data_IF_809668399350
#
_entry.id   IF_809668399350
#
_cell.length_a   1.000
_cell.length_b   1.000
_cell.length_c   1.000
_cell.angle_alpha   90.00
_cell.angle_beta   90.00
_cell.angle_gamma   90.00
#
_symmetry.space_group_name_H-M   'P 1'
#
loop_
_entity.id
_entity.type
_entity.pdbx_description
1 polymer ?
#
# COMPACT_ATOMS: atom_id res chain seq x y z
N UNK A 1 14.43 -26.29 30.42
CA UNK A 1 15.22 -25.30 30.88
C UNK A 1 14.90 -23.77 30.38
N UNK A 2 14.11 -23.69 31.94
CA UNK A 2 13.78 -21.84 31.72
C UNK A 2 14.60 -21.01 30.66
N UNK A 3 14.43 -20.68 30.00
CA UNK A 3 14.76 -19.28 29.19
C UNK A 3 15.16 -18.53 30.35
N UNK A 4 16.77 -18.02 30.64
CA UNK A 4 17.12 -17.27 31.72
C UNK A 4 16.97 -15.77 31.01
N UNK A 5 16.16 -14.88 31.03
CA UNK A 5 17.12 -13.22 30.54
C UNK A 5 16.90 -13.06 29.02
N UNK A 6 16.12 -13.87 27.87
CA UNK A 6 16.30 -13.92 26.91
C UNK A 6 17.69 -13.80 25.78
N UNK A 7 18.74 -14.39 26.22
CA UNK A 7 19.94 -14.35 26.17
C UNK A 7 20.13 -16.05 24.92
N UNK A 8 20.45 -15.23 24.17
CA UNK A 8 21.05 -16.87 23.19
C UNK A 8 22.64 -16.95 24.02
N UNK A 9 22.81 -18.47 24.23
CA UNK A 9 23.78 -18.81 24.65
C UNK A 9 24.64 -18.63 23.40
N UNK A 10 26.03 -18.42 23.14
CA UNK A 10 26.74 -18.50 21.64
C UNK A 10 28.05 -19.33 22.60
N UNK A 11 28.62 -20.26 21.36
CA UNK A 11 30.14 -20.88 21.46
C UNK A 11 31.40 -19.76 21.39
N UNK A 12 32.10 -19.68 22.53
CA UNK A 12 33.40 -18.80 22.71
C UNK A 12 33.93 -19.79 22.61
N UNK A 13 35.82 -19.34 21.73
CA UNK A 13 36.60 -20.24 21.97
C UNK A 13 37.30 -19.06 23.06
N UNK A 14 38.20 -18.96 24.03
CA UNK A 14 38.67 -18.12 24.84
C UNK A 14 40.40 -18.42 24.76
N UNK A 15 41.11 -17.75 24.14
CA UNK A 15 42.64 -18.09 23.56
C UNK A 15 44.00 -16.78 25.11
N UNK A 16 44.48 -17.45 25.28
CA UNK A 16 44.89 -17.13 26.19
C UNK A 16 46.43 -17.45 26.55
N UNK A 17 47.78 -17.13 27.26
CA UNK A 17 48.81 -17.80 27.87
C UNK A 17 48.64 -18.70 29.01
N UNK A 18 49.24 -19.75 29.04
CA UNK A 18 49.32 -19.75 30.30
C UNK A 18 49.95 -19.48 31.73
N UNK A 19 50.63 -18.67 31.31
CA UNK A 19 51.20 -17.35 32.31
C UNK A 19 49.85 -16.31 33.02
N UNK A 20 48.72 -16.23 32.06
CA UNK A 20 47.43 -15.36 32.63
C UNK A 20 46.34 -16.16 33.13
N UNK A 21 46.19 -17.30 33.20
CA UNK A 21 45.50 -18.54 34.20
C UNK A 21 44.47 -18.07 34.59
N UNK A 22 45.51 -17.73 35.48
CA UNK A 22 45.11 -17.42 37.07
C UNK A 22 44.38 -15.99 37.09
N UNK A 23 44.24 -15.14 35.81
CA UNK A 23 43.54 -13.99 35.39
C UNK A 23 42.42 -14.16 34.83
N UNK A 24 42.34 -15.15 33.96
CA UNK A 24 41.49 -15.52 32.54
C UNK A 24 39.92 -16.56 33.54
N UNK A 25 40.71 -17.50 34.46
CA UNK A 25 39.94 -18.65 34.70
C UNK A 25 38.75 -18.06 35.60
N UNK A 26 38.37 -16.72 35.90
CA UNK A 26 37.15 -15.93 36.19
C UNK A 26 36.11 -15.36 35.34
N UNK A 27 36.94 -14.68 34.30
CA UNK A 27 36.50 -14.56 32.61
C UNK A 27 35.95 -16.28 32.75
N UNK A 28 36.40 -17.14 32.30
CA UNK A 28 35.79 -18.43 31.77
C UNK A 28 34.51 -18.56 32.60
N UNK A 29 34.71 -18.74 34.15
CA UNK A 29 33.29 -19.10 35.09
C UNK A 29 32.25 -18.03 34.87
N UNK A 30 32.49 -16.57 34.90
CA UNK A 30 32.04 -15.61 34.36
C UNK A 30 30.81 -15.92 33.00
N UNK A 31 31.35 -16.34 31.85
CA UNK A 31 30.85 -16.93 30.90
C UNK A 31 29.77 -17.94 30.79
N UNK A 32 30.59 -18.98 31.28
CA UNK A 32 29.63 -20.09 31.66
C UNK A 32 28.63 -19.87 32.27
N UNK A 33 28.25 -19.11 33.92
CA UNK A 33 27.52 -18.34 34.24
C UNK A 33 26.43 -17.82 33.66
N UNK A 34 26.61 -17.23 32.48
CA UNK A 34 25.76 -16.55 31.64
C UNK A 34 24.95 -17.54 30.23
N UNK A 35 25.34 -18.65 30.37
CA UNK A 35 25.02 -19.53 29.94
C UNK A 35 26.02 -20.43 28.43
N UNK A 36 27.13 -19.63 28.18
CA UNK A 36 27.60 -19.57 27.23
C UNK A 36 28.43 -21.06 26.91
N UNK A 37 28.35 -21.18 25.88
CA UNK A 37 29.32 -22.75 25.63
C UNK A 37 31.19 -22.38 25.44
N UNK A 38 32.16 -22.31 26.37
CA UNK A 38 33.45 -21.65 26.71
C UNK A 38 34.32 -22.92 26.48
N UNK A 39 34.88 -23.18 25.37
CA UNK A 39 36.66 -23.76 25.06
C UNK A 39 37.32 -22.89 25.61
N UNK A 40 37.77 -23.44 26.99
CA UNK A 40 38.74 -22.76 27.58
C UNK A 40 40.06 -23.56 27.89
N UNK A 41 39.98 -25.03 27.74
CA UNK A 41 41.38 -25.06 28.74
C UNK A 41 42.04 -26.25 28.00
N UNK A 42 43.28 -26.37 27.81
CA UNK A 42 44.41 -27.34 27.63
C UNK A 42 44.53 -28.59 28.39
N UNK A 43 43.69 -28.45 29.48
CA UNK A 43 44.39 -29.85 30.51
C UNK A 43 43.02 -30.98 30.21
N UNK A 44 42.31 -31.01 29.77
CA UNK A 44 41.00 -31.53 29.28
C UNK A 44 41.34 -32.31 28.07
N UNK A 45 42.72 -32.58 27.64
CA UNK A 45 43.28 -33.28 26.84
C UNK A 45 43.67 -34.39 26.83
N UNK A 46 43.39 -35.98 27.10
CA UNK A 46 43.80 -36.88 27.68
C UNK A 46 45.24 -37.01 26.54
N UNK A 47 46.15 -37.87 27.38
CA UNK A 47 47.15 -38.08 26.89
C UNK A 47 47.15 -38.91 25.84
N UNK A 48 47.85 -38.22 24.50
CA UNK A 48 48.39 -38.82 23.31
C UNK A 48 47.16 -38.77 22.35
N UNK A 49 46.16 -37.58 22.31
CA UNK A 49 45.33 -37.11 21.31
C UNK A 49 46.03 -36.31 20.51
N UNK A 50 45.47 -35.79 19.03
CA UNK A 50 46.10 -35.04 18.57
C UNK A 50 45.22 -34.03 19.14
N UNK A 51 46.46 -33.11 19.28
CA UNK A 51 46.02 -31.63 20.23
C UNK A 51 45.67 -30.57 19.39
N UNK A 52 46.22 -30.14 18.23
CA UNK A 52 45.78 -29.59 16.68
C UNK A 52 44.39 -29.82 16.56
N UNK A 53 43.86 -31.01 16.67
CA UNK A 53 42.44 -31.19 15.82
C UNK A 53 41.68 -31.16 16.97
N UNK A 54 41.43 -30.86 17.69
CA UNK A 54 40.45 -30.20 18.54
C UNK A 54 40.46 -28.96 19.13
N UNK A 55 41.55 -28.20 19.16
CA UNK A 55 41.71 -26.78 18.75
C UNK A 55 41.38 -26.24 17.19
N UNK A 56 41.98 -26.85 16.33
CA UNK A 56 40.76 -26.18 15.44
C UNK A 56 39.41 -26.44 15.37
N UNK A 57 38.58 -28.10 15.78
CA UNK A 57 37.46 -28.38 15.83
C UNK A 57 36.68 -26.96 16.86
N UNK A 58 37.49 -26.95 17.81
CA UNK A 58 36.98 -25.84 18.96
C UNK A 58 37.03 -24.42 18.04
N UNK A 59 37.85 -24.00 17.64
CA UNK A 59 38.03 -22.76 16.77
C UNK A 59 36.88 -22.76 15.25
N UNK A 60 36.74 -23.80 14.87
CA UNK A 60 35.61 -23.63 13.51
C UNK A 60 34.43 -23.67 14.44
N UNK A 61 34.29 -24.21 15.35
CA UNK A 61 32.78 -24.03 15.71
C UNK A 61 32.21 -22.82 16.43
N UNK A 62 33.79 -22.09 17.19
CA UNK A 62 32.86 -21.21 17.96
C UNK A 62 32.26 -19.57 17.31
N UNK A 63 31.64 -19.24 17.96
CA UNK A 63 30.82 -17.92 16.74
C UNK A 63 31.72 -16.33 17.54
N UNK A 64 32.31 -16.49 18.61
CA UNK A 64 33.24 -14.98 19.06
C UNK A 64 34.66 -16.18 19.35
N UNK A 65 35.53 -15.32 19.51
CA UNK A 65 36.97 -15.63 19.51
C UNK A 65 37.57 -14.55 20.42
N UNK A 66 37.36 -14.65 21.69
CA UNK A 66 38.01 -13.61 23.16
C UNK A 66 39.68 -14.26 23.28
N UNK A 67 40.23 -13.10 22.66
CA UNK A 67 41.92 -13.59 22.53
C UNK A 67 42.68 -11.89 24.24
N UNK A 68 42.70 -12.96 24.98
CA UNK A 68 43.64 -12.42 26.10
C UNK A 68 45.31 -11.68 25.66
N UNK A 69 44.99 -10.97 25.98
CA UNK A 69 46.35 -9.71 25.22
C UNK A 69 47.19 -9.21 26.04
N UNK A 70 48.10 -10.08 26.36
CA UNK A 70 49.41 -9.51 27.17
C UNK A 70 51.14 -10.08 26.34
N UNK A 71 52.01 -9.17 26.90
CA UNK A 71 53.00 -9.70 25.85
C UNK A 71 53.37 -11.47 26.19
N UNK A 72 52.85 -11.93 26.82
CA UNK A 72 53.37 -13.59 26.87
C UNK A 72 52.36 -13.97 25.59
N UNK A 73 51.31 -14.09 25.26
CA UNK A 73 50.15 -14.15 24.32
C UNK A 73 50.99 -13.67 22.78
N UNK A 74 51.66 -12.77 23.04
CA UNK A 74 51.79 -12.29 21.45
C UNK A 74 53.30 -12.54 21.18
N UNK A 75 54.18 -13.48 22.09
CA UNK A 75 55.49 -13.62 21.83
C UNK A 75 55.89 -14.81 20.68
N UNK A 76 56.38 -14.69 19.81
CA UNK A 76 56.52 -15.47 19.04
C UNK A 76 56.84 -16.88 18.79
N UNK A 77 56.36 -17.90 18.35
CA UNK A 77 55.79 -19.43 18.82
C UNK A 77 54.93 -19.79 20.44
N UNK A 78 54.15 -18.85 20.69
CA UNK A 78 52.94 -18.77 21.68
C UNK A 78 51.83 -19.58 20.90
N UNK A 79 51.51 -20.59 21.53
CA UNK A 79 50.26 -21.14 21.03
C UNK A 79 48.83 -20.53 21.16
N UNK A 80 48.84 -18.96 21.91
CA UNK A 80 47.65 -18.14 21.71
C UNK A 80 47.88 -17.42 20.28
N UNK A 81 49.37 -17.23 19.39
CA UNK A 81 49.30 -16.75 18.57
C UNK A 81 48.93 -17.75 17.32
N UNK A 82 48.93 -19.37 17.21
CA UNK A 82 48.84 -19.99 16.71
C UNK A 82 46.78 -20.21 16.45
N UNK A 83 46.45 -20.07 17.88
CA UNK A 83 45.06 -19.91 17.55
C UNK A 83 44.47 -18.75 17.11
N UNK A 84 44.90 -17.68 17.12
CA UNK A 84 45.20 -16.62 16.59
C UNK A 84 44.63 -16.73 15.10
N UNK A 85 45.82 -17.26 14.47
CA UNK A 85 46.24 -17.76 13.17
C UNK A 85 45.28 -18.26 12.58
N UNK A 86 44.85 -19.24 13.13
CA UNK A 86 43.38 -20.38 12.78
C UNK A 86 41.90 -19.13 13.02
N UNK A 87 41.55 -18.35 13.68
CA UNK A 87 40.87 -17.32 14.04
C UNK A 87 41.04 -16.52 12.60
N UNK A 88 41.93 -16.17 12.39
CA UNK A 88 42.25 -15.49 10.67
C UNK A 88 42.11 -15.65 9.82
N UNK A 89 41.90 -17.53 9.77
CA UNK A 89 41.75 -18.20 8.39
C UNK A 89 40.36 -18.01 8.56
N UNK A 90 39.46 -18.84 9.72
CA UNK A 90 38.37 -18.92 9.62
C UNK A 90 37.86 -17.69 9.21
N UNK A 91 38.00 -16.16 9.94
CA UNK A 91 37.33 -15.10 9.38
C UNK A 91 38.37 -13.94 9.53
N UNK A 92 38.21 -13.69 7.91
CA UNK A 92 39.40 -12.65 7.25
C UNK A 92 39.05 -11.56 7.60
N UNK A 93 37.85 -10.82 8.06
CA UNK A 93 37.28 -9.70 8.89
C UNK A 93 37.15 -10.10 10.17
N UNK A 94 37.39 -9.73 11.45
CA UNK A 94 37.71 -9.85 12.40
C UNK A 94 36.24 -9.03 13.27
N UNK A 95 35.96 -8.16 12.66
CA UNK A 95 35.07 -7.44 13.48
C UNK A 95 33.71 -8.05 13.56
N UNK A 96 32.98 -7.84 14.76
CA UNK A 96 32.20 -8.73 15.76
C UNK A 96 32.44 -10.19 15.86
N UNK A 97 33.37 -11.09 15.19
CA UNK A 97 33.94 -12.49 15.67
C UNK A 97 35.21 -12.31 16.45
N UNK A 98 36.19 -11.94 16.41
CA UNK A 98 37.02 -11.50 17.55
C UNK A 98 37.19 -9.99 18.95
N UNK A 99 37.47 -10.63 19.46
CA UNK A 99 37.53 -9.83 21.24
C UNK A 99 39.11 -9.61 21.57
N UNK A 100 39.53 -8.71 21.12
CA UNK A 100 41.11 -8.71 21.73
C UNK A 100 40.53 -8.03 22.98
N UNK A 101 41.35 -8.81 24.73
CA UNK A 101 40.87 -8.16 25.89
C UNK A 101 42.56 -7.91 26.35
N UNK A 102 42.97 -6.22 26.32
CA UNK A 102 43.99 -6.14 26.99
C UNK A 102 44.10 -6.68 28.86
N UNK A 103 44.96 -8.03 28.94
CA UNK A 103 44.99 -8.31 30.69
C UNK A 103 46.10 -7.60 31.37
N UNK A 104 47.41 -7.53 30.27
CA UNK A 104 48.51 -6.63 30.82
C UNK A 104 48.82 -5.53 29.72
N UNK A 105 49.94 -4.80 30.21
CA UNK A 105 50.44 -3.29 29.24
C UNK A 105 50.93 -3.96 27.91
N UNK A 106 49.94 -3.41 26.95
CA UNK A 106 51.03 -4.01 25.40
C UNK A 106 51.03 -2.98 24.66
N UNK A 107 52.54 -2.60 24.29
CA UNK A 107 52.79 -1.42 23.30
C UNK A 107 51.89 -1.49 22.20
N UNK A 108 51.20 -1.21 21.61
CA UNK A 108 50.15 -1.10 20.22
C UNK A 108 51.14 -1.42 19.04
N UNK A 109 52.54 -1.10 19.00
CA UNK A 109 53.19 -0.98 18.33
C UNK A 109 53.36 -3.27 17.79
N UNK A 110 53.57 -3.84 19.16
CA UNK A 110 53.36 -5.01 19.27
C UNK A 110 51.99 -5.94 19.29
N UNK A 111 50.81 -5.29 19.27
CA UNK A 111 49.62 -5.72 18.69
C UNK A 111 49.76 -6.66 17.27
N UNK A 112 49.51 -7.72 17.25
CA UNK A 112 49.18 -8.61 16.08
C UNK A 112 48.32 -8.04 14.89
N UNK A 113 49.00 -7.27 13.81
CA UNK A 113 47.70 -6.69 12.63
C UNK A 113 46.29 -7.23 12.65
N UNK A 114 46.03 -7.94 12.40
CA UNK A 114 44.73 -8.22 12.80
C UNK A 114 43.75 -8.32 13.90
N UNK A 115 44.64 -7.67 15.09
CA UNK A 115 43.66 -7.00 16.40
C UNK A 115 43.92 -5.87 15.95
N UNK A 116 44.61 -5.09 14.88
CA UNK A 116 44.10 -3.75 15.01
C UNK A 116 43.47 -3.51 13.81
N UNK A 117 42.61 -4.46 13.55
CA UNK A 117 41.64 -4.14 12.74
C UNK A 117 40.15 -3.78 13.54
N UNK A 118 40.34 -3.92 14.94
CA UNK A 118 38.96 -4.10 15.85
C UNK A 118 39.74 -3.08 17.30
N UNK A 119 38.57 -2.92 17.46
CA UNK A 119 38.64 -2.33 19.23
C UNK A 119 39.26 -3.09 20.10
N UNK A 120 40.24 -3.11 20.80
CA UNK A 120 40.72 -3.62 21.82
C UNK A 120 40.37 -3.10 23.26
N UNK A 121 39.46 -4.40 23.68
CA UNK A 121 38.91 -4.15 25.29
C UNK A 121 40.15 -3.60 26.37
N UNK A 122 40.09 -2.85 26.63
CA UNK A 122 40.52 -2.40 27.75
C UNK A 122 40.14 -1.96 29.08
N UNK A 123 40.16 -2.91 29.88
CA UNK A 123 39.27 -3.16 31.59
C UNK A 123 39.92 -2.37 32.64
N UNK A 124 38.68 -1.66 32.87
CA UNK A 124 39.05 -0.46 34.14
C UNK A 124 38.25 -1.08 35.54
N UNK A 125 38.74 -1.72 35.88
CA UNK A 125 38.58 -2.81 37.31
C UNK A 125 37.94 -4.13 37.28
N UNK A 126 36.81 -4.52 37.63
CA UNK A 126 36.55 -5.91 37.37
C UNK A 126 36.77 -6.97 35.42
N UNK A 127 37.72 -7.27 35.13
CA UNK A 127 38.27 -7.90 33.97
C UNK A 127 36.83 -8.83 33.65
N UNK A 128 36.54 -9.83 34.39
CA UNK A 128 35.22 -10.60 33.84
C UNK A 128 34.05 -9.68 33.80
N UNK A 129 33.52 -8.89 34.96
CA UNK A 129 32.83 -7.83 33.58
C UNK A 129 32.50 -7.64 32.61
N UNK A 130 33.68 -6.88 32.58
CA UNK A 130 33.78 -6.20 31.21
C UNK A 130 33.77 -7.18 30.02
N UNK A 131 34.32 -8.21 30.54
CA UNK A 131 34.40 -9.66 29.28
C UNK A 131 33.11 -9.40 28.74
N UNK A 132 32.25 -10.07 29.76
CA UNK A 132 30.91 -10.45 29.76
C UNK A 132 29.64 -9.02 29.23
N UNK A 133 30.16 -8.32 29.83
CA UNK A 133 29.03 -7.29 29.08
C UNK A 133 29.52 -6.75 27.80
N UNK A 134 30.97 -7.01 27.22
CA UNK A 134 31.40 -6.75 25.23
C UNK A 134 30.92 -8.35 25.15
N UNK A 135 30.87 -9.37 25.16
CA UNK A 135 30.36 -10.24 24.65
C UNK A 135 29.11 -10.09 24.64
N UNK A 136 27.96 -10.00 25.40
CA UNK A 136 26.32 -9.52 25.33
C UNK A 136 26.34 -8.69 24.17
N UNK A 137 26.88 -7.23 24.37
CA UNK A 137 26.93 -6.09 23.50
C UNK A 137 27.12 -6.87 21.74
N UNK A 138 28.11 -7.94 21.68
CA UNK A 138 28.13 -8.76 20.31
C UNK A 138 27.24 -8.93 19.40
N UNK A 139 26.64 -10.20 20.79
CA UNK A 139 25.34 -11.04 20.85
C UNK A 139 24.35 -10.10 20.35
N UNK A 140 23.65 -9.25 21.12
CA UNK A 140 23.01 -8.54 20.62
C UNK A 140 23.05 -7.72 19.30
N UNK A 141 23.98 -6.63 19.12
CA UNK A 141 24.30 -6.30 17.93
C UNK A 141 23.57 -7.29 16.45
N UNK A 142 24.21 -8.59 17.01
CA UNK A 142 24.26 -9.64 15.95
C UNK A 142 22.71 -10.22 15.72
N UNK A 143 21.56 -9.87 16.63
CA UNK A 143 20.23 -10.20 16.29
C UNK A 143 19.68 -9.33 15.81
N UNK A 144 19.70 -7.59 15.57
CA UNK A 144 19.40 -7.19 15.11
C UNK A 144 18.63 -6.81 13.87
N UNK A 145 19.41 -7.07 12.71
CA UNK A 145 19.73 -7.01 11.44
C UNK A 145 18.70 -8.64 11.30
N UNK A 146 18.26 -9.29 11.45
CA UNK A 146 17.51 -10.54 11.31
C UNK A 146 16.23 -10.25 11.99
N UNK A 147 16.22 -9.80 12.79
CA UNK A 147 14.33 -8.88 13.85
C UNK A 147 13.69 -7.88 12.89
N UNK A 148 15.07 -6.88 12.50
CA UNK A 148 14.13 -6.36 11.58
C UNK A 148 14.01 -6.76 10.48
N UNK A 149 14.60 -7.65 9.47
CA UNK A 149 14.32 -8.27 8.16
C UNK A 149 12.84 -9.07 8.27
N UNK A 150 12.83 -10.01 9.71
CA UNK A 150 11.66 -10.45 9.63
C UNK A 150 10.09 -9.54 9.57
N UNK A 151 10.51 -8.83 10.90
CA UNK A 151 9.49 -7.06 11.00
C UNK A 151 8.79 -6.68 9.59
N UNK A 152 9.97 -6.63 8.64
CA UNK A 152 9.66 -5.87 6.93
C UNK A 152 9.23 -7.50 6.61
N UNK A 153 9.27 -8.29 6.68
CA UNK A 153 8.85 -9.29 5.72
C UNK A 153 7.68 -9.47 6.38
N UNK A 154 7.06 -9.70 7.75
CA UNK A 154 5.07 -10.01 8.02
C UNK A 154 4.76 -8.40 7.70
N UNK A 155 5.51 -7.04 7.69
CA UNK A 155 4.86 -5.88 7.14
C UNK A 155 4.43 -6.09 5.54
N UNK A 156 5.18 -6.71 4.38
CA UNK A 156 4.74 -6.96 3.21
C UNK A 156 3.53 -7.96 2.95
N UNK A 157 3.79 -9.48 3.76
CA UNK A 157 2.77 -10.32 3.93
C UNK A 157 1.47 -9.60 4.10
N UNK A 158 1.55 -8.83 5.31
CA UNK A 158 -0.06 -8.18 5.60
C UNK A 158 -0.12 -7.36 4.69
N UNK A 159 0.59 -5.88 3.96
CA UNK A 159 0.32 -5.44 2.97
C UNK A 159 -0.36 -5.84 1.94
N UNK A 160 0.16 -7.10 1.46
CA UNK A 160 -0.62 -8.10 0.37
C UNK A 160 -1.68 -8.79 0.67
N UNK A 161 -1.68 -9.33 2.19
CA UNK A 161 -2.94 -9.75 1.94
C UNK A 161 -4.18 -8.65 2.21
N UNK A 162 -3.93 -8.04 2.83
CA UNK A 162 -4.84 -6.02 2.72
C UNK A 162 -5.28 -6.08 1.17
N UNK A 163 -4.34 -6.03 0.66
CA UNK A 163 -4.54 -5.41 -0.65
C UNK A 163 -5.10 -6.69 -1.59
N UNK A 164 -5.02 -7.83 -1.89
CA UNK A 164 -5.50 -8.98 -1.87
C UNK A 164 -7.38 -9.01 -1.59
N UNK A 165 -7.19 -9.02 -0.17
CA UNK A 165 -8.51 -8.49 0.44
C UNK A 165 -9.49 -7.85 -0.36
N UNK A 166 -8.79 -6.86 -0.31
CA UNK A 166 -9.59 -5.21 -0.91
C UNK A 166 -10.17 -5.65 -2.23
N UNK A 167 -9.00 -6.17 -3.46
CA UNK A 167 -9.27 -6.74 -4.27
C UNK A 167 -9.98 -7.97 -4.82
N UNK A 168 -10.31 -8.36 -3.99
CA UNK A 168 -11.34 -9.59 -3.85
C UNK A 168 -12.67 -9.21 -3.28
N UNK A 169 -13.10 -7.91 -2.97
CA UNK A 169 -14.06 -7.50 -2.03
C UNK A 169 -14.46 -6.35 -2.94
N UNK A 170 -13.90 -5.96 -3.86
CA UNK A 170 -14.22 -5.20 -4.84
C UNK A 170 -14.34 -5.92 -6.31
N UNK A 171 -13.89 -6.77 -6.38
CA UNK A 171 -14.07 -8.02 -7.60
C UNK A 171 -16.12 -8.52 -7.58
N UNK A 172 -16.67 -8.92 -6.21
CA UNK A 172 -17.51 -9.37 -5.81
C UNK A 172 -18.65 -8.49 -5.94
N UNK A 173 -18.10 -6.48 -6.05
CA UNK A 173 -19.54 -6.11 -6.44
C UNK A 173 -19.51 -5.35 -7.79
N UNK A 174 -18.87 -5.66 -8.93
CA UNK A 174 -18.87 -5.15 -10.25
C UNK A 174 -18.94 -6.72 -10.77
N UNK A 175 -19.68 -6.06 -11.88
CA UNK A 175 -20.20 -7.33 -13.03
C UNK A 175 -20.38 -6.77 -14.26
N UNK A 176 -20.07 -7.62 -15.66
CA UNK A 176 -20.47 -7.17 -16.79
C UNK A 176 -21.80 -7.07 -17.10
N UNK A 177 -21.99 -5.96 -17.07
CA UNK A 177 -23.94 -5.61 -17.11
C UNK A 177 -24.62 -5.15 -18.72
N UNK A 178 -23.83 -5.27 -19.70
CA UNK A 178 -23.96 -5.10 -21.16
C UNK A 178 -23.41 -5.96 -21.86
N UNK A 179 -23.81 -5.70 -22.78
CA UNK A 179 -23.03 -6.23 -23.76
C UNK A 179 -22.07 -5.75 -24.63
N UNK A 180 -21.67 -4.09 -24.12
CA UNK A 180 -20.51 -3.63 -23.89
C UNK A 180 -19.35 -3.96 -23.36
N UNK A 181 -19.64 -5.33 -22.40
CA UNK A 181 -18.61 -5.58 -20.91
C UNK A 181 -18.14 -4.27 -20.25
N UNK A 182 -18.89 -3.33 -19.76
CA UNK A 182 -18.59 -1.97 -19.13
C UNK A 182 -19.01 -3.08 -17.93
N UNK A 183 -17.93 -2.32 -16.82
CA UNK A 183 -18.30 -2.87 -15.20
C UNK A 183 -19.03 -2.34 -14.89
N UNK A 184 -20.12 -2.95 -14.07
CA UNK A 184 -21.23 -2.12 -13.49
C UNK A 184 -21.08 -2.63 -11.85
N UNK A 185 -21.35 -1.94 -11.08
CA UNK A 185 -21.59 -1.94 -9.54
C UNK A 185 -23.68 -1.70 -9.01
N UNK A 186 -23.62 -3.07 -8.12
CA UNK A 186 -25.01 -3.37 -7.90
C UNK A 186 -25.30 -2.09 -6.93
N UNK A 187 -25.89 -1.05 -7.11
CA UNK A 187 -26.84 -0.62 -5.88
C UNK A 187 -27.53 -1.36 -4.74
N UNK A 188 -27.98 -1.30 -3.88
CA UNK A 188 -28.66 -1.98 -2.95
C UNK A 188 -30.15 -1.24 -3.33
N UNK A 189 -31.10 -2.14 -2.87
CA UNK A 189 -32.52 -1.24 -3.09
C UNK A 189 -32.53 -0.23 -1.29
N UNK A 190 -33.14 0.69 -1.46
CA UNK A 190 -32.88 1.64 -0.34
C UNK A 190 -33.80 2.83 -0.40
N UNK A 191 -34.43 3.17 0.93
CA UNK A 191 -35.09 4.95 0.91
C UNK A 191 -34.00 5.71 0.99
N UNK A 192 -33.88 6.68 0.55
CA UNK A 192 -32.61 7.72 0.78
C UNK A 192 -33.40 9.01 0.77
N UNK A 193 -33.07 10.33 1.31
CA UNK A 193 -33.08 11.72 0.67
C UNK A 193 -32.44 12.18 0.02
N UNK A 194 -33.42 12.37 -0.74
CA UNK A 194 -33.39 13.31 -2.22
C UNK A 194 -33.30 14.50 -2.07
N UNK A 195 -32.25 15.24 -2.20
CA UNK A 195 -32.17 16.96 -2.18
C UNK A 195 -31.55 17.48 -1.15
N UNK A 196 -31.18 18.81 -0.69
CA UNK A 196 -30.63 18.86 0.40
C UNK A 196 -31.09 20.27 0.46
N UNK A 197 -32.40 20.76 0.38
CA UNK A 197 -32.82 22.19 0.68
C UNK A 197 -31.73 23.13 0.19
N UNK A 198 -31.07 23.00 -0.05
CA UNK A 198 -30.05 24.27 -1.07
C UNK A 198 -30.02 24.12 -2.23
N UNK A 199 -30.07 23.05 -3.03
CA UNK A 199 -30.42 22.55 -4.64
C UNK A 199 -32.42 22.17 -4.86
N UNK A 200 -32.19 21.67 -3.82
CA UNK A 200 -33.86 20.95 -4.13
C UNK A 200 -34.51 20.61 -3.02
N UNK A 201 -35.55 21.07 -2.84
CA UNK A 201 -36.46 20.13 -2.07
C UNK A 201 -36.13 18.65 -1.12
N UNK A 202 -35.77 18.40 -0.23
CA UNK A 202 -35.78 17.50 0.68
C UNK A 202 -36.75 16.69 0.23
N UNK A 203 -36.76 14.66 0.35
CA UNK A 203 -37.86 14.22 0.00
C UNK A 203 -37.40 12.46 0.37
N UNK A 204 -37.93 12.14 0.92
CA UNK A 204 -37.99 10.26 0.72
C UNK A 204 -38.38 9.60 -0.47
N UNK A 205 -37.03 9.08 -0.99
CA UNK A 205 -37.48 8.50 -2.34
C UNK A 205 -36.63 7.09 -1.54
N UNK A 206 -37.74 6.12 -1.78
CA UNK A 206 -37.23 4.64 -2.68
C UNK A 206 -37.12 3.88 -3.90
N UNK A 207 -35.77 3.66 -3.83
CA UNK A 207 -35.31 2.98 -5.44
C UNK A 207 -35.13 1.51 -5.38
N UNK A 208 -35.82 0.84 -5.83
CA UNK A 208 -35.14 -0.62 -6.58
C UNK A 208 -33.70 -1.24 -5.93
N UNK A 209 -33.53 -2.27 -5.99
CA UNK A 209 -31.81 -2.25 -6.75
C UNK A 209 -31.83 -2.49 -8.08
N UNK A 210 -30.81 -1.69 -8.38
CA UNK A 210 -30.04 -1.84 -9.89
C UNK A 210 -28.62 -1.92 -9.55
N UNK A 211 -28.31 -2.00 -11.49
CA UNK A 211 -26.75 -1.99 -11.65
C UNK A 211 -26.75 -0.61 -11.77
N UNK A 212 -25.42 -0.03 -11.84
CA UNK A 212 -25.13 0.99 -12.75
C UNK A 212 -23.37 1.01 -13.11
N UNK A 213 -23.21 1.47 -14.43
CA UNK A 213 -21.70 1.20 -14.82
C UNK A 213 -20.92 2.06 -13.69
N UNK A 214 -19.67 1.56 -13.38
CA UNK A 214 -19.03 1.76 -12.40
C UNK A 214 -18.10 3.24 -12.97
N UNK A 215 -18.19 3.62 -14.21
CA UNK A 215 -17.61 4.88 -15.09
C UNK A 215 -18.23 5.19 -15.55
N UNK A 216 -18.18 6.34 -16.75
CA UNK A 216 -19.05 6.94 -17.77
C UNK A 216 -18.54 6.17 -18.61
N UNK A 217 -19.70 6.10 -19.80
CA UNK A 217 -18.83 5.14 -21.21
C UNK A 217 -18.10 6.14 -21.75
N UNK A 218 -17.12 5.39 -22.27
CA UNK A 218 -15.70 5.55 -22.98
C UNK A 218 -15.88 5.85 -24.41
N UNK A 219 -14.99 6.72 -25.01
CA UNK A 219 -14.85 7.14 -26.17
C UNK A 219 -14.46 5.26 -27.09
N UNK A 220 -13.92 4.55 -26.39
CA UNK A 220 -13.56 3.58 -27.39
C UNK A 220 -15.01 2.40 -27.73
N UNK A 221 -16.08 2.62 -26.18
CA UNK A 221 -16.81 1.54 -26.04
C UNK A 221 -18.08 2.01 -27.22
N UNK A 222 -18.14 3.81 -27.06
CA UNK A 222 -19.20 4.32 -28.13
C UNK A 222 -18.36 4.10 -29.53
N UNK A 223 -17.67 3.70 -29.98
CA UNK A 223 -16.71 3.50 -31.02
C UNK A 223 -17.70 2.32 -31.21
N UNK A 224 -17.75 1.44 -30.52
CA UNK A 224 -17.46 0.05 -30.78
C UNK A 224 -19.24 0.20 -31.21
N UNK A 225 -20.07 1.08 -30.57
CA UNK A 225 -21.97 1.10 -31.02
C UNK A 225 -21.74 1.77 -32.39
N UNK A 226 -20.80 3.08 -32.64
CA UNK A 226 -21.36 3.35 -33.73
C UNK A 226 -20.48 2.43 -34.88
N UNK A 227 -19.48 1.68 -34.85
CA UNK A 227 -19.31 0.31 -35.69
C UNK A 227 -20.50 -0.79 -35.67
N UNK A 228 -20.93 -1.09 -34.87
CA UNK A 228 -22.01 -1.98 -35.02
C UNK A 228 -23.26 -1.59 -35.19
N UNK A 229 -23.93 -0.21 -35.67
CA UNK A 229 -25.33 0.20 -35.61
C UNK A 229 -25.10 1.25 -37.11
N UNK A 230 -23.74 1.76 -37.61
CA UNK A 230 -24.16 2.59 -38.59
C UNK A 230 -25.00 3.75 -38.78
N UNK A 231 -25.94 3.66 -38.26
CA UNK A 231 -26.70 4.52 -37.97
C UNK A 231 -27.32 5.51 -36.92
N UNK A 232 -26.34 5.92 -36.17
CA UNK A 232 -26.11 6.75 -35.18
C UNK A 232 -25.22 7.72 -35.80
N UNK A 233 -25.47 9.30 -35.79
CA UNK A 233 -24.66 10.37 -36.06
C UNK A 233 -23.87 10.46 -34.80
N UNK A 234 -22.32 10.81 -35.59
CA UNK A 234 -21.38 10.83 -34.81
C UNK A 234 -21.14 11.83 -33.48
N UNK A 235 -20.85 12.21 -32.50
CA UNK A 235 -20.87 12.79 -31.33
C UNK A 235 -20.07 14.26 -32.11
N UNK A 236 -20.60 15.17 -31.29
CA UNK A 236 -20.16 16.69 -31.99
C UNK A 236 -18.63 16.51 -31.87
N UNK A 237 -17.81 17.13 -32.97
CA UNK A 237 -16.15 16.98 -33.29
C UNK A 237 -15.59 15.44 -32.93
N UNK A 238 -16.19 14.67 -32.91
CA UNK A 238 -15.92 13.12 -33.58
C UNK A 238 -14.36 13.07 -34.73
N UNK A 239 -13.90 12.47 -34.34
CA UNK A 239 -12.56 11.96 -35.67
C UNK A 239 -12.19 11.11 -34.98
N UNK A 240 -12.08 9.81 -35.52
CA UNK A 240 -11.87 8.39 -35.59
C UNK A 240 -10.18 7.98 -34.85
N UNK A 241 -9.61 8.67 -35.41
CA UNK A 241 -7.63 8.86 -35.16
C UNK A 241 -7.94 9.53 -33.40
N UNK A 242 -8.57 10.56 -33.60
CA UNK A 242 -8.65 11.09 -31.55
C UNK A 242 -9.61 10.02 -31.31
N UNK A 243 -10.17 9.74 -31.38
CA UNK A 243 -11.10 8.87 -30.69
C UNK A 243 -10.14 7.31 -30.21
N UNK A 244 -9.41 6.88 -31.10
CA UNK A 244 -8.56 5.99 -31.42
C UNK A 244 -7.36 6.33 -29.99
N UNK A 245 -7.17 7.75 -29.46
CA UNK A 245 -5.82 8.19 -29.05
C UNK A 245 -6.61 8.40 -27.69
N UNK A 246 -7.95 8.29 -27.55
CA UNK A 246 -8.66 9.04 -26.44
C UNK A 246 -9.88 7.66 -25.60
N UNK A 247 -8.98 6.66 -25.83
CA UNK A 247 -10.19 5.31 -25.60
C UNK A 247 -11.04 5.32 -24.09
N UNK A 248 -9.86 5.62 -23.24
CA UNK A 248 -10.08 5.96 -21.94
C UNK A 248 -10.92 6.74 -21.38
N UNK A 249 -11.30 8.39 -22.03
CA UNK A 249 -11.86 9.43 -21.68
C UNK A 249 -13.25 9.24 -21.82
N UNK A 250 -13.69 9.56 -21.19
CA UNK A 250 -15.46 10.09 -21.65
C UNK A 250 -15.71 10.26 -23.00
N UNK A 251 -17.05 9.81 -23.38
CA UNK A 251 -17.76 10.33 -24.15
C UNK A 251 -18.51 11.02 -24.12
N UNK A 252 -18.06 12.51 -24.85
CA UNK A 252 -19.05 13.69 -24.80
C UNK A 252 -19.33 14.09 -26.12
N UNK A 253 -20.15 15.47 -26.28
CA UNK A 253 -20.50 15.78 -27.48
C UNK A 253 -21.73 15.02 -27.90
N UNK A 254 -22.58 14.18 -27.32
CA UNK A 254 -23.38 13.31 -27.63
C UNK A 254 -24.57 13.67 -26.84
N UNK A 255 -25.78 14.00 -27.97
CA UNK A 255 -26.76 14.52 -27.31
C UNK A 255 -27.63 13.17 -26.62
N UNK A 256 -28.88 13.45 -25.57
CA UNK A 256 -29.59 12.67 -25.56
C UNK A 256 -29.84 11.08 -25.66
N UNK A 257 -30.50 11.37 -27.12
CA UNK A 257 -31.01 10.51 -27.77
C UNK A 257 -30.22 9.65 -28.44
N UNK A 258 -28.79 10.08 -28.57
CA UNK A 258 -27.53 8.73 -28.30
C UNK A 258 -27.25 8.44 -27.67
N UNK A 259 -26.99 8.80 -26.09
CA UNK A 259 -27.16 8.51 -25.11
C UNK A 259 -28.07 7.07 -24.69
N UNK A 260 -29.24 7.58 -24.94
CA UNK A 260 -30.27 6.53 -24.72
C UNK A 260 -30.14 5.13 -25.83
N UNK A 261 -29.71 5.51 -26.95
CA UNK A 261 -29.63 4.54 -28.23
C UNK A 261 -28.29 3.62 -27.81
N UNK A 262 -27.53 4.18 -26.92
CA UNK A 262 -26.35 3.58 -26.78
C UNK A 262 -26.80 2.47 -25.55
N UNK A 263 -27.50 3.02 -24.23
CA UNK A 263 -27.54 2.35 -23.40
C UNK A 263 -28.40 0.79 -23.92
N UNK A 264 -29.67 1.15 -25.04
CA UNK A 264 -30.30 0.64 -25.07
C UNK A 264 -29.62 -0.68 -26.32
N UNK A 265 -28.45 0.11 -26.73
CA UNK A 265 -27.48 -0.78 -27.58
C UNK A 265 -27.01 -2.05 -26.61
N UNK A 266 -26.42 -1.39 -25.81
CA UNK A 266 -25.85 -2.29 -24.43
C UNK A 266 -26.66 -3.25 -23.80
N UNK A 267 -28.17 -3.23 -24.15
CA UNK A 267 -28.90 -4.34 -23.18
C UNK A 267 -29.53 -3.09 -22.14
N UNK A 268 -28.91 -2.21 -21.58
CA UNK A 268 -29.30 -1.33 -20.51
C UNK A 268 -29.98 0.12 -20.85
N UNK A 269 -30.50 1.08 -20.00
CA UNK A 269 -31.25 2.20 -20.22
C UNK A 269 -30.21 3.23 -19.55
N UNK A 270 -30.59 4.88 -19.48
CA UNK A 270 -29.92 5.61 -18.56
C UNK A 270 -30.57 5.53 -17.09
N UNK A 271 -29.57 6.20 -16.75
CA UNK A 271 -30.57 5.85 -15.35
C UNK A 271 -31.28 7.24 -14.74
N UNK A 272 -31.98 6.70 -13.84
CA UNK A 272 -33.32 7.98 -13.28
C UNK A 272 -32.19 9.01 -13.18
N UNK A 273 -33.07 9.95 -12.98
CA UNK A 273 -32.59 11.37 -11.78
C UNK A 273 -32.35 10.75 -10.22
N UNK A 274 -33.24 10.08 -9.65
CA UNK A 274 -33.51 9.60 -8.33
C UNK A 274 -32.66 8.37 -7.82
N UNK A 275 -32.00 7.23 -9.23
CA UNK A 275 -30.46 5.99 -9.34
C UNK A 275 -29.72 7.21 -9.48
N UNK A 276 -29.42 7.78 -10.23
CA UNK A 276 -28.17 8.35 -10.23
C UNK A 276 -28.15 9.33 -8.67
N UNK A 277 -28.66 9.78 -8.19
CA UNK A 277 -28.94 10.41 -6.61
C UNK A 277 -28.04 9.56 -5.57
N UNK A 278 -29.10 8.43 -5.85
CA UNK A 278 -29.30 7.29 -4.73
C UNK A 278 -27.39 6.84 -5.05
N UNK A 279 -26.97 6.61 -6.02
CA UNK A 279 -25.17 6.14 -5.89
C UNK A 279 -24.68 7.04 -5.92
N UNK A 280 -24.85 8.13 -5.98
CA UNK A 280 -24.00 9.18 -5.25
C UNK A 280 -23.39 9.48 -4.19
N UNK A 281 -24.82 9.55 -3.37
CA UNK A 281 -25.27 10.15 -2.08
C UNK A 281 -25.16 8.99 -0.98
N UNK A 282 -25.40 7.99 -1.49
CA UNK A 282 -25.46 6.85 -0.48
C UNK A 282 -27.23 7.07 0.27
N UNK A 283 -27.02 6.84 1.67
CA UNK A 283 -28.49 6.25 2.39
C UNK A 283 -27.99 7.58 3.24
N UNK A 284 -26.84 8.27 3.30
CA UNK A 284 -26.54 8.87 4.95
C UNK A 284 -26.15 10.32 4.20
N UNK A 285 -26.82 11.09 3.11
CA UNK A 285 -27.40 12.22 2.77
C UNK A 285 -26.12 12.80 2.17
N UNK A 286 -24.74 12.35 2.00
CA UNK A 286 -23.58 13.05 1.77
C UNK A 286 -23.61 13.78 0.56
N UNK A 287 -22.30 15.06 1.04
CA UNK A 287 -22.53 16.10 0.08
C UNK A 287 -22.23 15.82 -1.70
N UNK A 288 -21.10 15.21 -1.40
CA UNK A 288 -20.38 14.40 -3.07
C UNK A 288 -20.02 12.88 -2.74
N UNK A 289 -20.45 12.38 -3.60
CA UNK A 289 -19.50 10.63 -3.72
C UNK A 289 -18.94 10.05 -2.18
N UNK A 290 -17.86 10.90 -2.56
CA UNK A 290 -16.48 10.37 -1.08
C UNK A 290 -17.09 10.74 0.32
N UNK A 291 -18.26 11.67 0.95
CA UNK A 291 -18.41 12.01 1.64
C UNK A 291 -19.27 13.59 1.92
N UNK A 292 -18.56 14.37 2.99
CA UNK A 292 -18.69 15.66 3.29
C UNK A 292 -17.43 16.58 3.00
N UNK A 293 -16.23 16.50 2.66
CA UNK A 293 -15.04 16.71 2.27
C UNK A 293 -15.05 17.41 1.03
N UNK A 294 -14.68 18.83 1.18
CA UNK A 294 -14.89 19.76 -0.48
C UNK A 294 -13.82 19.03 -1.28
N UNK A 295 -14.36 19.26 -2.61
CA UNK A 295 -13.54 18.85 -4.13
C UNK A 295 -12.15 18.90 -3.95
N UNK A 296 -11.46 18.09 -4.30
CA UNK A 296 -9.74 17.93 -4.36
C UNK A 296 -9.43 17.19 -5.72
N UNK A 297 -8.23 18.49 -6.27
CA UNK A 297 -8.27 16.86 -7.62
C UNK A 297 -7.39 15.46 -7.16
N UNK A 298 -7.41 15.38 -6.23
CA UNK A 298 -7.27 13.72 -5.80
C UNK A 298 -8.44 13.16 -5.97
N UNK A 299 -9.72 14.02 -6.31
CA UNK A 299 -11.01 12.82 -5.81
C UNK A 299 -12.09 13.36 -7.16
N UNK A 300 -11.70 14.59 -7.72
CA UNK A 300 -12.80 14.94 -8.95
C UNK A 300 -11.79 15.69 -9.99
N UNK A 301 -12.15 15.42 -11.22
CA UNK A 301 -11.92 16.30 -12.28
C UNK A 301 -12.74 17.54 -12.46
N UNK A 302 -12.13 19.32 -12.25
CA UNK A 302 -13.14 19.99 -12.04
C UNK A 302 -12.12 21.36 -12.23
N UNK A 303 -12.80 22.30 -12.13
CA UNK A 303 -12.23 23.73 -12.66
C UNK A 303 -12.06 24.02 -10.93
N UNK A 304 -10.74 24.56 -10.98
CA UNK A 304 -9.90 24.60 -9.44
C UNK A 304 -9.44 26.14 -9.20
N UNK A 305 -9.89 26.77 -10.33
CA UNK A 305 -9.78 28.43 -9.96
C UNK A 305 -11.15 29.23 -10.54
N UNK A 306 -11.57 30.20 -10.02
CA UNK A 306 -13.08 30.71 -10.58
C UNK A 306 -12.72 31.70 -11.33
N UNK A 307 -11.23 32.08 -11.85
CA UNK A 307 -10.69 33.22 -12.76
C UNK A 307 -10.06 32.79 -14.22
N UNK A 308 -10.44 31.67 -14.54
CA UNK A 308 -9.45 31.41 -16.02
C UNK A 308 -10.40 29.90 -16.26
N UNK A 309 -9.90 29.66 -17.75
CA UNK A 309 -10.30 29.01 -18.44
C UNK A 309 -9.60 27.64 -17.94
N UNK A 310 -10.12 26.89 -17.28
CA UNK A 310 -9.28 25.77 -17.19
C UNK A 310 -8.63 24.63 -18.12
N UNK A 311 -7.68 25.18 -18.06
CA UNK A 311 -6.41 24.04 -19.22
C UNK A 311 -6.16 22.73 -19.38
N UNK A 312 -7.52 21.80 -18.57
CA UNK A 312 -7.02 20.20 -18.17
C UNK A 312 -7.82 19.55 -18.89
N UNK A 313 -9.08 19.83 -19.63
CA UNK A 313 -9.78 18.72 -20.60
C UNK A 313 -9.92 17.42 -19.17
N UNK A 314 -10.83 16.45 -19.84
CA UNK A 314 -11.07 15.28 -19.60
C UNK A 314 -9.92 14.52 -19.13
N UNK A 315 -10.65 13.47 -18.46
CA UNK A 315 -9.39 12.60 -17.70
C UNK A 315 -9.74 11.58 -17.96
N UNK A 316 -8.77 10.05 -18.20
CA UNK A 316 -9.28 9.13 -18.11
C UNK A 316 -10.50 8.62 -17.17
N UNK A 317 -11.65 7.43 -17.67
CA UNK A 317 -12.60 7.10 -16.79
C UNK A 317 -12.08 6.74 -15.43
N UNK A 318 -11.74 6.87 -14.03
CA UNK A 318 -11.72 5.68 -12.76
C UNK A 318 -10.11 6.62 -12.42
N UNK A 319 -9.89 7.46 -13.15
CA UNK A 319 -8.45 8.17 -12.59
C UNK A 319 -8.51 8.79 -11.03
N UNK A 320 -9.34 9.24 -10.65
CA UNK A 320 -9.91 9.64 -9.15
C UNK A 320 -10.44 8.92 -8.43
N UNK A 321 -9.55 7.77 -8.08
CA UNK A 321 -10.38 6.50 -7.24
C UNK A 321 -10.59 7.15 -5.70
N UNK A 322 -10.09 8.30 -5.28
CA UNK A 322 -10.54 8.47 -3.92
C UNK A 322 -11.78 9.30 -4.10
N UNK A 323 -12.49 9.94 -5.14
CA UNK A 323 -13.41 10.36 -5.14
C UNK A 323 -14.74 9.38 -5.47
N UNK A 324 -14.71 7.90 -5.20
CA UNK A 324 -15.86 7.09 -5.68
C UNK A 324 -17.18 7.12 -4.52
N UNK A 325 -18.00 6.58 -4.74
CA UNK A 325 -19.46 6.37 -3.79
C UNK A 325 -18.77 5.19 -3.20
N UNK A 326 -19.67 5.25 -1.50
CA UNK A 326 -20.01 4.00 -1.01
C UNK A 326 -20.36 2.71 -1.53
N UNK A 327 -21.17 2.86 -2.64
CA UNK A 327 -20.87 1.64 -3.74
C UNK A 327 -19.56 1.27 -4.38
N UNK A 328 -19.01 2.09 -4.80
CA UNK A 328 -17.66 2.16 -5.08
C UNK A 328 -18.13 3.08 -6.90
N UNK A 329 -19.22 3.25 -7.29
CA UNK A 329 -18.63 3.62 -8.06
C UNK A 329 -18.17 5.34 -8.70
N UNK A 330 -17.42 5.46 -9.55
CA UNK A 330 -16.40 6.57 -9.63
C UNK A 330 -16.62 7.38 -10.72
N UNK A 331 -16.62 8.66 -10.90
CA UNK A 331 -16.32 9.93 -11.42
C UNK A 331 -18.06 10.29 -11.71
N UNK A 332 -18.68 10.19 -10.48
CA UNK A 332 -20.16 10.68 -10.15
C UNK A 332 -19.95 12.10 -9.97
N UNK A 333 -18.91 13.18 -9.53
CA UNK A 333 -18.62 14.41 -9.62
C UNK A 333 -17.41 15.24 -10.37
N UNK A 334 -17.72 15.57 -11.06
CA UNK A 334 -16.91 16.38 -12.11
C UNK A 334 -16.27 15.47 -13.48
N UNK A 335 -15.09 15.59 -14.22
CA UNK A 335 -14.69 14.64 -15.37
C UNK A 335 -16.10 15.23 -16.74
N UNK A 336 -16.84 14.02 -16.99
CA UNK A 336 -18.20 14.86 -17.47
C UNK A 336 -19.43 14.55 -16.94
N UNK A 337 -20.22 15.87 -17.19
CA UNK A 337 -21.72 16.27 -16.69
C UNK A 337 -22.39 14.44 -17.40
N UNK A 338 -23.09 14.18 -16.66
CA UNK A 338 -23.96 13.05 -17.31
C UNK A 338 -25.59 13.30 -17.50
N UNK A 339 -25.79 12.68 -18.63
CA UNK A 339 -27.78 12.62 -18.94
C UNK A 339 -27.99 11.50 -18.32
N UNK A 340 -29.24 11.95 -17.75
CA UNK A 340 -30.23 10.63 -17.05
C UNK A 340 -31.68 10.67 -17.83
N UNK A 341 -32.35 10.20 -17.26
CA UNK A 341 -33.56 9.36 -18.29
C UNK A 341 -34.86 10.64 -18.06
N UNK A 342 -34.27 11.49 -17.08
CA UNK A 342 -35.80 12.11 -16.68
C UNK A 342 -36.18 13.22 -17.17
N UNK A 343 -37.12 14.13 -17.66
CA UNK A 343 -37.87 15.12 -18.07
C UNK A 343 -37.13 16.18 -16.29
N UNK A 344 -36.67 17.49 -16.77
CA UNK A 344 -35.97 18.08 -15.61
C UNK A 344 -37.62 18.72 -15.34
N UNK A 345 -37.70 19.19 -14.02
CA UNK A 345 -38.32 19.32 -13.26
C UNK A 345 -37.63 20.62 -12.36
N UNK A 346 -38.40 21.63 -11.95
CA UNK A 346 -37.73 22.30 -10.61
C UNK A 346 -38.14 21.94 -9.64
N UNK A 347 -39.46 21.57 -9.67
CA UNK A 347 -40.22 20.83 -8.34
C UNK A 347 -40.37 19.19 -8.38
N UNK A 348 -40.27 18.40 -7.08
CA UNK A 348 -40.17 17.32 -7.45
C UNK A 348 -42.09 16.98 -7.10
N UNK A 349 -42.63 16.28 -7.12
CA UNK A 349 -43.67 15.52 -6.61
C UNK A 349 -43.47 15.30 -5.24
N UNK A 350 -44.29 16.12 -4.33
CA UNK A 350 -44.38 16.38 -3.29
C UNK A 350 -44.64 14.20 -2.27
N UNK A 351 -43.94 14.22 -1.33
CA UNK A 351 -44.58 12.87 -0.48
C UNK A 351 -43.40 11.79 -0.90
N UNK A 352 -43.79 10.54 -0.26
CA UNK A 352 -42.77 9.53 -0.45
C UNK A 352 -42.85 8.48 -1.83
N UNK A 353 -41.68 8.56 -2.80
CA UNK A 353 -42.45 8.40 -3.88
C UNK A 353 -41.37 6.70 -4.34
N UNK A 354 -42.02 6.02 -5.01
CA UNK A 354 -41.09 4.66 -5.08
C UNK A 354 -40.78 4.80 -6.49
N UNK A 355 -39.34 4.82 -7.04
CA UNK A 355 -38.93 4.51 -8.36
C UNK A 355 -39.31 5.64 -9.45
N UNK A 356 -38.94 7.44 -8.70
CA UNK A 356 -39.64 8.45 -9.29
C UNK A 356 -38.72 8.42 -11.07
N UNK A 357 -39.42 8.40 -11.74
CA UNK A 357 -38.69 8.61 -13.35
C UNK A 357 -39.37 9.98 -14.14
N UNK A 358 -39.45 11.22 -13.23
CA UNK A 358 -39.62 12.79 -13.29
C UNK A 358 -41.50 12.89 -14.58
N UNK A 359 -41.56 14.20 -14.70
CA UNK A 359 -42.43 14.36 -15.70
C UNK A 359 -42.41 13.52 -16.74
N UNK A 360 -43.54 13.84 -17.59
CA UNK A 360 -43.68 13.40 -19.08
C UNK A 360 -42.80 14.39 -19.84
N UNK A 361 -43.16 15.38 -19.64
CA UNK A 361 -42.21 16.46 -20.23
C UNK A 361 -42.03 17.01 -19.37
N UNK A 362 -40.54 18.41 -20.40
CA UNK A 362 -40.31 19.58 -18.87
C UNK A 362 -39.06 20.53 -19.67
N UNK A 363 -38.40 20.95 -19.74
CA UNK A 363 -38.04 22.32 -20.31
C UNK A 363 -36.79 21.43 -21.06
N UNK A 364 -36.19 20.88 -20.61
CA UNK A 364 -35.03 19.93 -20.89
C UNK A 364 -34.54 18.28 -20.45
N UNK A 365 -33.77 17.50 -20.80
CA UNK A 365 -34.16 16.25 -19.59
C UNK A 365 -32.49 16.70 -18.89
N UNK A 366 -32.50 16.11 -17.88
CA UNK A 366 -31.68 16.34 -16.40
C UNK A 366 -29.83 15.77 -16.68
N UNK A 367 -29.32 16.30 -16.01
CA UNK A 367 -28.02 16.53 -16.64
C UNK A 367 -27.49 16.30 -14.78
N UNK A 368 -27.00 15.35 -14.53
CA UNK A 368 -26.02 15.42 -13.26
C UNK A 368 -24.19 15.52 -13.28
N UNK A 369 -23.95 15.93 -12.03
CA UNK A 369 -22.20 15.40 -11.57
C UNK A 369 -21.33 16.62 -12.12
N UNK A 370 -21.63 17.06 -13.00
CA UNK A 370 -21.17 18.22 -13.50
C UNK A 370 -19.69 18.28 -14.02
N UNK A 371 -19.57 19.06 -15.10
CA UNK A 371 -18.58 18.85 -15.65
C UNK A 371 -17.07 18.84 -15.34
N UNK A 372 -15.96 19.08 -15.81
CA UNK A 372 -14.19 19.20 -15.72
C UNK A 372 -14.19 20.97 -16.31
N UNK A 373 -15.02 21.48 -16.56
CA UNK A 373 -15.17 23.01 -16.74
C UNK A 373 -16.02 23.48 -15.41
N UNK A 374 -16.82 23.01 -14.88
CA UNK A 374 -17.65 23.10 -13.68
C UNK A 374 -16.42 24.19 -12.05
N UNK A 375 -16.78 24.80 -11.49
CA UNK A 375 -16.55 24.92 -10.38
C UNK A 375 -16.74 24.02 -9.23
N UNK A 376 -16.12 24.08 -8.17
CA UNK A 376 -16.59 22.74 -7.03
C UNK A 376 -17.78 22.79 -6.44
N UNK A 377 -18.58 23.93 -6.70
CA UNK A 377 -19.75 24.34 -5.53
C UNK A 377 -20.85 23.12 -6.83
N UNK A 378 -20.25 22.99 -8.23
CA UNK A 378 -21.54 22.76 -8.77
C UNK A 378 -21.27 21.06 -8.97
N UNK A 379 -19.88 20.56 -8.13
CA UNK A 379 -19.73 19.20 -8.03
C UNK A 379 -20.94 18.32 -6.93
N UNK A 380 -21.40 19.21 -6.19
CA UNK A 380 -22.45 18.38 -4.84
C UNK A 380 -23.20 17.52 -5.82
N UNK A 381 -23.96 16.44 -5.20
CA UNK A 381 -24.25 14.98 -5.77
C UNK A 381 -25.85 16.06 -5.67
N UNK A 382 -26.25 16.55 -4.97
CA UNK A 382 -28.13 17.46 -5.40
C UNK A 382 -27.70 18.50 -6.22
N UNK A 383 -26.71 18.93 -6.75
CA UNK A 383 -26.96 19.86 -8.45
C UNK A 383 -27.57 19.27 -9.07
N UNK A 384 -28.63 19.96 -9.89
CA UNK A 384 -29.64 19.77 -11.02
C UNK A 384 -29.19 20.48 -11.96
N UNK A 385 -28.98 20.20 -13.80
CA UNK A 385 -28.93 20.83 -14.35
C UNK A 385 -29.59 20.53 -15.67
N UNK A 386 -30.15 20.81 -16.40
CA UNK A 386 -30.39 20.43 -17.53
C UNK A 386 -30.49 21.17 -19.19
N UNK A 387 -30.74 20.51 -19.94
CA UNK A 387 -30.32 20.75 -21.30
C UNK A 387 -31.47 20.48 -22.85
N UNK A 388 -32.02 20.70 -23.58
CA UNK A 388 -32.60 20.66 -24.59
C UNK A 388 -32.36 18.97 -25.06
N UNK A 389 -33.01 17.91 -25.19
CA UNK A 389 -32.75 16.96 -25.81
C UNK A 389 -31.54 16.55 -27.10
N UNK A 390 -31.69 17.64 -27.76
CA UNK A 390 -30.59 17.80 -28.95
C UNK A 390 -29.15 18.65 -28.57
N UNK A 391 -29.09 18.97 -27.09
CA UNK A 391 -27.69 19.79 -26.44
C UNK A 391 -26.48 18.71 -27.10
N UNK A 392 -25.63 19.06 -27.62
CA UNK A 392 -23.80 18.14 -27.82
C UNK A 392 -23.01 19.71 -27.13
N UNK A 393 -22.46 19.16 -25.71
CA UNK A 393 -21.67 20.01 -25.56
C UNK A 393 -20.25 18.88 -25.10
N UNK A 394 -19.41 19.35 -25.14
CA UNK A 394 -17.77 19.01 -24.66
C UNK A 394 -17.44 18.72 -23.20
N UNK A 395 -18.47 18.64 -22.43
CA UNK A 395 -17.97 18.32 -20.84
C UNK A 395 -19.79 17.27 -20.39
N UNK A 396 -20.73 17.31 -21.61
CA UNK A 396 -21.57 16.31 -21.47
C UNK A 396 -21.61 14.93 -21.98
N UNK A 397 -21.34 14.28 -21.32
CA UNK A 397 -21.40 12.48 -21.39
C UNK A 397 -22.43 11.53 -20.95
N UNK A 398 -22.47 10.71 -20.28
CA UNK A 398 -23.04 9.80 -19.81
C UNK A 398 -22.68 8.45 -19.52
N UNK A 399 -23.53 7.33 -18.42
CA UNK A 399 -23.20 6.31 -17.98
C UNK A 399 -24.60 6.04 -18.51
N UNK A 400 -24.71 4.01 -18.41
CA UNK A 400 -25.86 3.36 -18.22
C UNK A 400 -26.56 2.88 -16.76
N UNK A 401 -27.57 2.62 -16.91
CA UNK A 401 -27.76 1.20 -15.79
C UNK A 401 -28.80 -0.09 -16.10
N UNK A 402 -28.86 -0.69 -15.12
CA UNK A 402 -29.30 -1.86 -16.06
C UNK A 402 -30.29 -2.57 -14.61
N UNK A 403 -31.38 -2.52 -14.48
CA UNK A 403 -32.82 -3.31 -13.42
C UNK A 403 -31.79 -4.68 -13.06
N UNK A 404 -31.58 -4.63 -11.70
CA UNK A 404 -31.27 -6.37 -10.94
C UNK A 404 -32.18 -7.20 -11.01
N UNK A 405 -31.69 -8.04 -12.11
CA UNK A 405 -32.88 -9.04 -12.06
C UNK A 405 -34.06 -9.47 -10.47
N UNK A 406 -34.95 -9.73 -10.58
CA UNK A 406 -35.61 -10.60 -9.01
C UNK A 406 -35.33 -11.72 -8.78
#
# INVERSE_FOLDING_TARGET
MPEVDGRSPMKIFLSYSSQNRALVEPVNFALLAQGHDVFFDRDDLPAGTEYDQRIIDAVESAELFVFMLSPASIRPGSYALTELGLAQKKWANPSGRVLPVAVEPVAFDHVPAYLKAVTVLEPTGNLAAAVVDAVHRLATARQRPKRAALIAAAVVVVAVAIAAWFFATDRQKTVAAGKDGAPAVLIPAATFTMGDDADSPQRSVYVDAFYLDRFEVTTARFAEFLAATGAVSEPNGWDDAKAAAARELPVVGVDWREADAYCRWAGKRLPTESEWERAARGTDARAYPWGNEPPSPDRARFATSASGPYQGGLAAVGSHAAGQSSEGVQDLAGNASEWVADWYSESFATGDVRNPKGPESGPGKGIRGGGWQEPAERLRSTKRFHASPDTRADDIGFRCARDAVR
#
